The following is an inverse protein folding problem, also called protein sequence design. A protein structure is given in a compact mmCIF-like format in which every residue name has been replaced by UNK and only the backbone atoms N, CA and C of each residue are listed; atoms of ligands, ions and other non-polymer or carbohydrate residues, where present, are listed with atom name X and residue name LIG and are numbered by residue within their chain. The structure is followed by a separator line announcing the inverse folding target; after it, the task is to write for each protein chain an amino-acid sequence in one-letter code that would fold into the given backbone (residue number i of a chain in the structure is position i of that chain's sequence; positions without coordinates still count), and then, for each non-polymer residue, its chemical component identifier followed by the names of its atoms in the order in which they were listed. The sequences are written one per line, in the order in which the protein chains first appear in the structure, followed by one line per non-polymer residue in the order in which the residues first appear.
data_IF_048820067400
#
_entry.id   IF_048820067400
#
_cell.length_a   1.000
_cell.length_b   1.000
_cell.length_c   1.000
_cell.angle_alpha   90.00
_cell.angle_beta   90.00
_cell.angle_gamma   90.00
#
_symmetry.space_group_name_H-M   'P 1'
#
loop_
_entity.id
_entity.type
_entity.pdbx_description
1 polymer ?
#
# COMPACT_ATOMS: atom_id res chain seq x y z
N UNK A 1 -10.60 14.53 10.14
CA UNK A 1 -9.84 13.70 9.65
C UNK A 1 -10.39 13.17 8.18
N UNK A 2 -9.98 13.37 7.21
CA UNK A 2 -10.15 12.84 5.88
C UNK A 2 -9.93 10.96 6.42
N UNK A 3 -10.98 10.45 5.53
CA UNK A 3 -11.09 9.00 5.46
C UNK A 3 -9.95 8.51 4.50
N UNK A 4 -9.14 7.45 5.02
CA UNK A 4 -8.18 7.11 4.08
C UNK A 4 -8.68 6.47 2.76
N UNK A 5 -8.48 6.56 2.10
CA UNK A 5 -9.40 5.75 0.99
C UNK A 5 -9.02 3.92 1.45
N UNK A 6 -9.89 2.99 1.47
CA UNK A 6 -9.39 1.62 2.05
C UNK A 6 -9.08 1.14 0.84
N UNK A 7 -8.05 0.91 0.23
CA UNK A 7 -7.41 0.36 -0.68
C UNK A 7 -7.64 -1.45 -0.13
N UNK A 8 -8.37 -2.02 -1.24
CA UNK A 8 -7.53 -3.60 -1.31
C UNK A 8 -8.89 -4.70 -0.84
N UNK A 9 -10.44 -3.56 -0.10
CA UNK A 9 -11.15 -5.01 -0.09
C UNK A 9 -12.15 -4.87 -1.06
N UNK A 10 -11.45 -6.06 -2.32
CA UNK A 10 -12.63 -6.38 -3.16
C UNK A 10 -11.90 -7.41 -3.75
N UNK A 11 -12.63 -8.55 -4.35
CA UNK A 11 -11.87 -9.98 -5.06
C UNK A 11 -11.11 -9.08 -6.22
N UNK A 12 -9.93 -9.59 -6.63
CA UNK A 12 -8.93 -8.97 -7.27
C UNK A 12 -9.70 -9.19 -8.43
N UNK A 13 -10.72 -8.09 -9.03
CA UNK A 13 -10.83 -8.31 -10.91
C UNK A 13 -9.67 -8.12 -11.75
N UNK A 14 -9.98 -8.81 -12.11
CA UNK A 14 -8.80 -8.58 -13.86
C UNK A 14 -8.71 -7.24 -13.98
N UNK A 15 -7.88 -6.67 -13.77
CA UNK A 15 -7.19 -5.44 -14.09
C UNK A 15 -7.70 -5.12 -16.33
N UNK A 16 -8.52 -4.17 -16.34
CA UNK A 16 -8.45 -4.10 -17.57
C UNK A 16 -6.82 -3.95 -18.21
N UNK A 17 -6.76 -4.15 -19.39
CA UNK A 17 -5.62 -3.92 -19.99
C UNK A 17 -5.21 -3.14 -20.18
N UNK A 18 -4.47 -2.98 -19.76
CA UNK A 18 -3.47 -1.17 -19.88
C UNK A 18 -2.71 -0.76 -21.02
N UNK A 19 -3.30 0.20 -21.72
CA UNK A 19 -2.65 0.59 -23.27
C UNK A 19 -1.42 1.34 -23.05
N UNK A 20 -0.77 1.64 -24.39
CA UNK A 20 0.68 2.69 -24.38
C UNK A 20 0.16 3.88 -23.37
N UNK A 21 -1.01 4.49 -23.62
CA UNK A 21 -1.08 5.56 -22.97
C UNK A 21 -1.50 5.84 -21.85
N UNK A 22 -1.99 4.95 -21.04
CA UNK A 22 -1.95 4.56 -19.53
C UNK A 22 -0.93 4.45 -18.85
N UNK A 23 0.08 3.49 -19.23
CA UNK A 23 1.31 3.06 -19.28
C UNK A 23 2.12 4.70 -19.13
N UNK A 24 2.36 5.30 -19.95
CA UNK A 24 3.28 6.46 -20.51
C UNK A 24 2.62 7.71 -19.47
N UNK A 25 1.03 7.58 -18.75
CA UNK A 25 0.42 8.71 -17.72
C UNK A 25 1.48 8.23 -16.20
N UNK A 26 1.17 6.61 -16.19
CA UNK A 26 1.45 6.03 -14.94
C UNK A 26 3.12 6.30 -14.77
N UNK A 27 3.63 5.58 -15.77
CA UNK A 27 5.41 6.32 -15.49
C UNK A 27 5.88 8.07 -15.28
N UNK A 28 5.23 8.62 -16.04
CA UNK A 28 5.37 10.15 -15.98
C UNK A 28 4.87 10.83 -14.53
N UNK A 29 4.19 10.23 -13.75
CA UNK A 29 3.22 10.43 -12.56
C UNK A 29 4.33 9.47 -11.56
N UNK A 30 4.65 8.85 -11.69
CA UNK A 30 5.46 7.82 -10.89
C UNK A 30 7.16 8.54 -11.17
N UNK A 31 7.58 9.34 -11.70
CA UNK A 31 9.06 10.05 -11.95
C UNK A 31 8.40 11.57 -11.02
N UNK A 32 7.33 11.92 -11.01
CA UNK A 32 7.16 13.11 -10.70
C UNK A 32 5.61 13.43 -10.20
N UNK A 33 5.33 12.84 -9.25
CA UNK A 33 3.90 13.14 -8.67
C UNK A 33 3.09 13.73 -8.51
N UNK A 34 4.28 15.64 -9.46
CA UNK A 34 3.60 16.84 -8.70
C UNK A 34 3.27 16.93 -10.93
N UNK A 35 3.71 16.10 -11.58
CA UNK A 35 3.57 16.36 -13.05
C UNK A 35 2.51 16.95 -13.66
N UNK A 36 2.59 18.13 -14.13
CA UNK A 36 0.75 18.59 -14.86
C UNK A 36 0.60 17.64 -15.96
N UNK A 37 -0.95 17.32 -16.29
CA UNK A 37 -1.52 16.98 -17.43
C UNK A 37 -1.34 17.62 -18.50
N UNK A 38 -0.99 18.93 -18.88
CA UNK A 38 -0.29 19.36 -19.73
C UNK A 38 1.06 18.86 -20.38
N UNK A 39 1.91 19.17 -19.31
CA UNK A 39 3.11 18.48 -19.50
C UNK A 39 3.35 17.12 -19.88
N UNK A 40 2.28 16.11 -19.02
CA UNK A 40 2.42 14.68 -20.06
C UNK A 40 1.80 14.52 -21.17
N UNK A 41 0.58 15.33 -21.26
CA UNK A 41 -0.08 15.08 -22.65
C UNK A 41 1.06 16.02 -24.00
N UNK A 42 2.31 16.96 -23.62
CA UNK A 42 2.84 17.27 -24.65
C UNK A 42 3.68 16.31 -25.21
N UNK A 43 4.48 15.50 -23.79
CA UNK A 43 5.23 14.31 -23.89
C UNK A 43 4.68 13.21 -24.63
N UNK A 44 3.80 12.86 -24.84
CA UNK A 44 2.98 11.97 -24.88
C UNK A 44 2.50 12.23 -26.69
N UNK A 45 2.29 13.47 -26.88
CA UNK A 45 1.47 13.56 -28.21
C UNK A 45 -0.04 13.66 -28.48
N UNK A 46 -0.99 13.49 -27.27
CA UNK A 46 -2.47 13.80 -27.32
C UNK A 46 -2.65 14.87 -26.84
N UNK A 47 -3.96 15.22 -26.75
CA UNK A 47 -4.97 16.32 -25.83
C UNK A 47 -4.45 16.17 -24.41
N UNK A 48 -4.51 17.53 -23.60
CA UNK A 48 -4.75 17.08 -22.23
C UNK A 48 -5.66 16.87 -21.50
N UNK A 49 -7.18 17.03 -21.96
CA UNK A 49 -8.21 16.46 -21.58
C UNK A 49 -8.71 15.32 -21.90
N UNK A 50 -7.36 14.60 -22.77
CA UNK A 50 -7.21 13.15 -22.70
C UNK A 50 -6.71 12.45 -21.79
N UNK A 51 -5.35 13.04 -21.08
CA UNK A 51 -4.43 12.49 -19.89
C UNK A 51 -5.74 12.89 -18.74
N UNK A 52 -6.59 13.56 -18.95
CA UNK A 52 -6.93 13.82 -17.46
C UNK A 52 -8.26 13.05 -17.44
N UNK A 53 -8.99 12.73 -18.46
CA UNK A 53 -10.01 11.57 -18.39
C UNK A 53 -9.59 10.06 -18.35
N UNK A 54 -8.16 9.75 -18.53
CA UNK A 54 -7.45 8.42 -18.57
C UNK A 54 -6.71 9.04 -17.12
N UNK A 55 -6.66 9.41 -16.77
CA UNK A 55 -6.04 9.73 -14.96
C UNK A 55 -7.31 9.09 -13.99
N UNK A 56 -8.37 10.60 -14.57
CA UNK A 56 -9.60 9.83 -14.00
C UNK A 56 -10.02 8.48 -13.64
N UNK A 57 -9.98 7.52 -14.71
CA UNK A 57 -10.40 6.61 -14.87
C UNK A 57 -9.26 5.52 -13.97
N UNK A 58 -8.18 5.89 -14.18
CA UNK A 58 -6.94 4.67 -13.73
C UNK A 58 -7.20 5.10 -12.05
N UNK A 59 -7.43 6.00 -11.32
CA UNK A 59 -8.01 6.35 -9.90
C UNK A 59 -9.22 5.65 -9.53
N UNK A 60 -10.36 5.88 -10.18
CA UNK A 60 -11.67 5.33 -10.47
C UNK A 60 -11.64 3.93 -10.33
N UNK A 61 -10.49 2.98 -10.91
CA UNK A 61 -10.53 1.59 -11.11
C UNK A 61 -8.86 1.41 -10.60
N UNK A 62 -8.67 1.93 -9.28
CA UNK A 62 -7.98 1.68 -8.06
C UNK A 62 -6.46 1.42 -8.62
N UNK A 63 -6.19 1.44 -9.75
CA UNK A 63 -4.75 1.09 -10.50
C UNK A 63 -4.01 2.58 -10.13
N UNK A 64 -4.05 3.68 -9.69
CA UNK A 64 -3.13 4.44 -10.12
C UNK A 64 -3.71 5.53 -8.28
N UNK A 65 -3.16 5.68 -7.57
CA UNK A 65 -3.10 6.39 -6.74
C UNK A 65 -2.20 7.40 -6.38
N UNK A 66 -1.90 9.23 -6.37
CA UNK A 66 -0.94 10.08 -6.42
C UNK A 66 -1.68 10.27 -5.12
N UNK A 67 -0.35 10.35 -3.79
CA UNK A 67 -0.29 10.90 -2.60
C UNK A 67 1.20 11.71 -2.03
N UNK A 68 1.50 12.09 -0.96
CA UNK A 68 2.23 12.52 -0.36
C UNK A 68 3.16 11.27 0.96
N UNK A 69 4.42 10.97 0.23
CA UNK A 69 5.24 9.91 0.91
C UNK A 69 6.03 10.94 1.90
N UNK A 70 5.83 10.44 3.26
CA UNK A 70 6.47 10.93 4.03
C UNK A 70 7.72 9.65 4.80
N UNK A 71 8.47 10.66 5.32
CA UNK A 71 9.76 9.39 6.21
C UNK A 71 9.16 9.69 7.83
N UNK A 72 8.39 8.77 8.19
CA UNK A 72 8.59 8.79 9.77
C UNK A 72 9.31 8.95 10.80
N UNK A 73 10.70 8.98 10.30
CA UNK A 73 11.52 9.58 11.17
C UNK A 73 11.64 10.91 11.39
N UNK A 74 11.25 11.19 10.44
CA UNK A 74 11.36 13.08 9.93
C UNK A 74 10.32 13.69 10.27
N UNK A 75 9.03 12.98 11.10
CA UNK A 75 7.78 13.50 11.69
C UNK A 75 8.04 12.85 13.14
N UNK A 76 9.44 11.96 13.49
CA UNK A 76 9.45 12.11 15.26
C UNK A 76 8.54 10.65 15.61
N UNK A 77 8.46 10.02 14.82
CA UNK A 77 8.32 8.37 14.83
C UNK A 77 9.71 7.85 15.13
N UNK A 78 9.94 6.70 16.31
CA UNK A 78 11.35 6.48 16.25
C UNK A 78 11.40 4.64 16.03
N UNK A 79 10.32 4.30 16.44
CA UNK A 79 9.90 2.96 16.44
C UNK A 79 9.04 2.31 14.94
N UNK A 80 9.80 1.61 14.15
CA UNK A 80 8.98 1.38 13.27
C UNK A 80 9.05 -0.57 12.85
N UNK A 81 8.26 -1.06 12.46
CA UNK A 81 8.37 -2.47 12.81
C UNK A 81 7.54 -3.42 12.04
N UNK A 82 7.64 -4.63 11.78
CA UNK A 82 6.69 -5.68 11.33
C UNK A 82 6.61 -6.76 12.83
N UNK A 83 5.03 -6.83 11.75
CA UNK A 83 4.42 -7.83 13.29
C UNK A 83 3.94 -9.29 12.06
N UNK A 84 4.21 -10.42 12.89
CA UNK A 84 3.64 -11.83 11.92
C UNK A 84 2.84 -11.72 13.23
N UNK A 85 1.60 -12.30 12.50
CA UNK A 85 0.59 -12.45 13.51
C UNK A 85 0.31 -13.69 13.48
N UNK A 86 -0.17 -14.88 13.91
CA UNK A 86 -0.58 -16.60 13.45
C UNK A 86 -1.67 -16.39 14.78
N UNK A 87 -3.45 -17.04 14.01
CA UNK A 87 -4.63 -16.90 14.03
C UNK A 87 -5.14 -18.50 14.39
N UNK A 88 -6.09 -18.75 15.18
CA UNK A 88 -6.67 -19.71 15.64
C UNK A 88 -8.03 -19.73 14.52
N UNK A 89 -8.25 -20.41 13.52
CA UNK A 89 -9.51 -20.28 12.13
C UNK A 89 -8.73 -19.25 11.34
N UNK A 90 -9.77 -18.23 10.79
CA UNK A 90 -10.40 -17.65 9.67
C UNK A 90 -9.13 -16.26 10.43
N UNK A 91 -8.15 -15.71 9.72
CA UNK A 91 -7.38 -14.42 9.76
C UNK A 91 -8.06 -12.86 9.66
N UNK A 92 -9.19 -12.97 8.83
CA UNK A 92 -10.02 -11.82 8.29
C UNK A 92 -10.06 -10.93 9.40
N UNK A 93 -11.03 -11.86 10.40
CA UNK A 93 -11.21 -10.81 12.17
C UNK A 93 -9.96 -10.11 12.27
N UNK A 94 -9.37 -10.49 12.60
CA UNK A 94 -7.70 -9.92 13.20
C UNK A 94 -7.36 -9.01 12.05
N UNK A 95 -6.86 -9.24 10.67
CA UNK A 95 -7.11 -8.36 9.73
C UNK A 95 -7.40 -7.05 10.03
N UNK A 96 -8.95 -7.55 9.45
CA UNK A 96 -10.17 -6.56 9.58
C UNK A 96 -10.26 -5.39 10.83
N UNK A 97 -9.66 -5.85 12.31
CA UNK A 97 -9.57 -5.00 13.50
C UNK A 97 -8.50 -4.43 13.20
N UNK A 98 -6.95 -4.73 12.96
CA UNK A 98 -5.96 -4.37 13.01
C UNK A 98 -6.13 -3.19 11.93
N UNK A 99 -6.93 -3.49 10.77
CA UNK A 99 -6.24 -2.31 9.43
C UNK A 99 -7.42 -0.86 10.06
N UNK A 100 -8.04 -1.17 11.11
CA UNK A 100 -9.17 0.23 11.43
C UNK A 100 -7.96 1.17 12.48
N UNK A 101 -6.75 0.97 12.96
CA UNK A 101 -5.83 0.88 13.56
C UNK A 101 -4.95 2.08 12.95
N UNK A 102 -4.78 3.32 13.21
CA UNK A 102 -3.79 4.53 13.21
C UNK A 102 -2.27 4.32 13.03
N UNK A 103 -1.97 3.03 13.69
CA UNK A 103 -0.36 2.65 13.68
C UNK A 103 -0.26 2.09 12.78
N UNK A 104 -0.89 1.32 12.08
CA UNK A 104 -0.93 0.17 10.97
C UNK A 104 -1.09 0.77 9.52
N UNK A 105 0.08 0.55 8.94
CA UNK A 105 0.65 1.35 7.69
C UNK A 105 0.25 0.07 6.53
N UNK A 106 0.33 -1.10 6.75
CA UNK A 106 0.32 -1.96 5.95
C UNK A 106 -0.39 -3.30 6.95
N UNK A 107 -1.29 -4.05 6.50
CA UNK A 107 -1.82 -5.17 7.20
C UNK A 107 -2.25 -5.80 5.49
N UNK A 108 -1.79 -7.31 5.14
CA UNK A 108 -1.67 -8.21 4.92
C UNK A 108 -2.11 -9.68 5.16
N UNK A 109 -2.85 -10.74 4.71
CA UNK A 109 -3.08 -11.75 5.20
C UNK A 109 -2.55 -12.65 3.87
N UNK A 110 -1.26 -13.85 4.49
CA UNK A 110 -0.55 -14.35 3.64
C UNK A 110 -0.62 -15.50 3.64
N UNK A 111 0.17 -16.46 2.66
CA UNK A 111 0.22 -17.76 2.57
C UNK A 111 1.47 -18.56 3.36
N UNK A 112 2.04 -18.59 4.49
CA UNK A 112 3.38 -19.03 4.93
C UNK A 112 3.26 -19.07 7.01
N UNK A 113 4.70 -18.52 6.77
CA UNK A 113 4.50 -19.24 8.50
C UNK A 113 3.55 -17.82 9.63
N UNK A 114 3.02 -16.84 8.76
CA UNK A 114 1.91 -15.97 9.69
C UNK A 114 1.44 -15.73 8.35
N UNK A 115 -0.39 -15.72 9.36
CA UNK A 115 -1.45 -15.81 8.88
C UNK A 115 -1.80 -14.28 8.27
N UNK A 116 -0.85 -13.41 9.26
CA UNK A 116 -1.31 -11.66 8.96
C UNK A 116 -0.11 -11.23 9.05
N UNK A 117 0.25 -10.08 8.40
CA UNK A 117 1.81 -9.42 8.38
C UNK A 117 1.05 -7.77 8.38
N UNK A 118 1.66 -7.25 9.51
CA UNK A 118 1.57 -6.01 10.00
C UNK A 118 2.82 -5.09 10.12
N UNK A 119 2.37 -3.95 9.31
CA UNK A 119 3.30 -2.68 9.29
C UNK A 119 3.10 -1.97 10.48
N UNK A 120 3.82 -1.48 11.46
CA UNK A 120 3.58 -0.51 12.57
C UNK A 120 4.23 0.86 12.56
N UNK A 121 4.43 2.11 12.54
CA UNK A 121 4.68 2.96 12.66
C UNK A 121 4.57 3.49 14.24
N UNK A 122 5.24 3.76 14.94
CA UNK A 122 5.12 3.94 16.45
C UNK A 122 5.97 5.42 16.74
N UNK A 123 5.20 5.68 18.26
CA UNK A 123 5.74 6.94 18.27
C UNK A 123 7.55 6.60 18.91
N UNK A 124 7.54 5.53 19.64
CA UNK A 124 8.94 5.11 20.47
C UNK A 124 8.13 3.70 20.61
N UNK A 125 9.29 3.03 21.48
CA UNK A 125 9.72 1.38 21.24
C UNK A 125 8.96 0.86 22.22
N UNK A 126 8.21 1.84 23.30
CA UNK A 126 7.11 1.64 24.16
C UNK A 126 5.55 1.66 23.76
N UNK A 127 5.38 2.25 22.91
CA UNK A 127 4.34 2.73 21.89
C UNK A 127 4.39 1.19 21.38
N UNK A 128 5.12 0.66 20.45
CA UNK A 128 5.24 -0.39 19.58
C UNK A 128 5.02 -1.90 20.23
N UNK A 129 5.77 -1.74 21.84
CA UNK A 129 5.14 -2.74 22.47
C UNK A 129 3.97 -2.54 23.51
N UNK A 130 2.93 -1.52 23.45
CA UNK A 130 1.72 -1.53 23.48
C UNK A 130 1.01 -1.51 22.52
N UNK A 131 1.04 -1.46 21.16
CA UNK A 131 0.75 -2.02 19.97
C UNK A 131 0.51 -3.56 19.92
N UNK A 132 1.54 -3.99 20.33
CA UNK A 132 1.71 -5.35 20.02
C UNK A 132 0.94 -6.18 21.09
N UNK A 133 1.11 -5.54 22.04
CA UNK A 133 0.00 -6.25 23.09
C UNK A 133 -1.59 -5.82 22.63
N UNK A 134 -1.53 -5.40 22.60
CA UNK A 134 -3.38 -4.97 21.77
C UNK A 134 -3.31 -5.80 21.06
N UNK A 135 -2.47 -6.06 19.56
CA UNK A 135 -2.75 -7.57 18.90
C UNK A 135 -3.00 -8.53 19.79
N UNK A 136 -1.88 -8.91 20.42
CA UNK A 136 -2.04 -10.13 21.70
C UNK A 136 -3.41 -10.29 22.02
N UNK A 137 -3.76 -9.23 22.14
CA UNK A 137 -5.10 -9.41 23.15
C UNK A 137 -6.39 -9.52 22.07
N UNK A 138 -6.18 -9.41 20.95
CA UNK A 138 -7.49 -9.99 19.93
C UNK A 138 -8.06 -11.03 19.73
N UNK A 139 -9.33 -11.13 20.25
CA UNK A 139 -9.75 -13.02 20.05
C UNK A 139 -9.24 -13.52 18.58
N UNK A 140 -8.66 -14.75 19.02
CA UNK A 140 -8.17 -15.55 17.67
C UNK A 140 -6.92 -15.51 17.58
N UNK A 141 -6.36 -14.46 18.11
CA UNK A 141 -4.33 -14.44 17.76
C UNK A 141 -4.03 -15.65 18.76
N UNK A 142 -3.25 -16.20 18.33
CA UNK A 142 -2.37 -17.25 18.67
C UNK A 142 -1.20 -16.89 19.39
N UNK A 143 -0.44 -16.42 18.58
CA UNK A 143 1.24 -15.84 18.44
C UNK A 143 1.58 -14.80 18.18
N UNK A 144 2.67 -13.52 18.20
CA UNK A 144 2.71 -12.88 17.17
C UNK A 144 4.68 -12.70 17.44
N UNK A 145 5.00 -12.20 16.25
CA UNK A 145 6.20 -12.23 16.12
C UNK A 145 6.98 -10.60 15.98
N UNK A 146 7.38 -10.01 16.45
CA UNK A 146 7.67 -8.56 16.24
C UNK A 146 9.42 -8.49 15.46
N UNK A 147 9.31 -7.83 14.37
CA UNK A 147 10.66 -7.47 13.88
C UNK A 147 10.64 -5.75 13.68
N UNK A 148 11.92 -5.58 14.50
CA UNK A 148 11.52 -3.98 14.91
C UNK A 148 12.79 -3.45 13.61
N UNK A 149 12.53 -2.45 12.80
CA UNK A 149 13.91 -2.08 12.14
C UNK A 149 14.63 -1.47 12.62
N UNK A 150 15.83 -1.62 12.30
CA UNK A 150 16.79 -1.02 12.62
C UNK A 150 17.85 -0.38 11.37
N UNK A 151 17.28 -0.35 10.43
CA UNK A 151 17.71 0.63 9.38
C UNK A 151 17.26 0.52 8.28
N UNK A 152 16.22 1.58 7.40
CA UNK A 152 15.24 1.15 6.02
C UNK A 152 17.16 1.56 5.30
N UNK A 153 17.04 -0.01 4.74
CA UNK A 153 18.23 0.35 3.38
C UNK A 153 17.54 0.78 1.99
N UNK A 154 16.82 0.61 2.07
CA UNK A 154 15.76 0.98 0.54
C UNK A 154 14.06 0.77 1.05
N UNK A 155 13.51 1.98 0.32
CA UNK A 155 11.91 2.46 0.23
C UNK A 155 11.73 2.35 -1.25
N UNK A 156 11.32 2.35 -1.94
CA UNK A 156 10.40 2.61 -3.08
C UNK A 156 8.89 2.23 -3.40
N UNK A 157 8.68 2.93 -4.06
CA UNK A 157 6.94 3.30 -4.56
C UNK A 157 6.38 2.67 -6.09
N UNK A 158 7.89 2.88 -6.60
CA UNK A 158 7.70 2.83 -7.92
C UNK A 158 8.53 1.46 -8.45
N UNK A 159 6.75 1.17 -8.44
CA UNK A 159 7.14 -0.18 -9.47
C UNK A 159 7.75 -0.56 -10.86
N UNK A 160 7.51 0.48 -11.70
CA UNK A 160 7.46 1.13 -13.22
C UNK A 160 6.66 0.49 -13.09
N UNK A 161 6.24 0.46 -14.69
CA UNK A 161 4.90 0.13 -15.32
C UNK A 161 5.57 -1.43 -15.88
N UNK A 162 6.34 -1.85 -15.22
CA UNK A 162 5.98 -3.36 -15.15
C UNK A 162 5.26 -4.36 -15.39
N UNK A 163 4.34 -3.72 -16.67
CA UNK A 163 2.53 -4.48 -16.81
C UNK A 163 3.40 -5.92 -16.94
N UNK A 164 2.78 -7.28 -15.72
CA UNK A 164 2.78 -8.18 -16.14
C UNK A 164 2.49 -9.01 -17.30
N UNK A 165 3.83 -9.73 -18.07
CA UNK A 165 3.20 -10.08 -19.59
C UNK A 165 1.75 -10.87 -19.13
N UNK A 166 0.84 -10.79 -20.11
CA UNK A 166 -0.26 -11.35 -20.10
C UNK A 166 -0.20 -12.48 -20.24
N UNK A 167 -0.35 -13.22 -19.02
CA UNK A 167 -0.68 -14.94 -18.94
C UNK A 167 -1.09 -15.68 -19.87
N UNK A 168 -0.58 -16.19 -20.98
CA UNK A 168 -1.20 -16.98 -22.11
C UNK A 168 -2.27 -18.18 -20.99
N UNK A 169 -3.20 -17.93 -21.77
CA UNK A 169 -4.92 -18.71 -21.15
C UNK A 169 -4.11 -19.94 -21.62
N UNK A 170 -4.03 -21.00 -20.85
CA UNK A 170 -3.57 -22.76 -20.84
C UNK A 170 -5.14 -23.11 -20.82
#
# INVERSE_FOLDING_TARGET
MSPQPEHGRGPVTRPRSLDAVDKAIIEALQATGRESFRAIAAKIGIAEATVRARYARLVDDEILQVTGVTNPLGLGFDAQGLVGVNTAGSPEPVADEIAGWPEADYVVITAGRFDVIVELVCEDRRHLLEVTNRIRAIEGVVSTETFLYLQLCKQVYTWGARIAPERESA
#
